data_IF_452632308780
#
_entry.id   IF_452632308780
#
_cell.length_a   1.000
_cell.length_b   1.000
_cell.length_c   1.000
_cell.angle_alpha   90.00
_cell.angle_beta   90.00
_cell.angle_gamma   90.00
#
_symmetry.space_group_name_H-M   'P 1'
#
loop_
_entity.id
_entity.type
_entity.pdbx_description
1 polymer ?
#
# COMPACT_ATOMS: atom_id res chain seq x y z
N UNK A 1 3.83 -11.51 -16.10
CA UNK A 1 3.44 -10.51 -16.14
C UNK A 1 4.29 -9.98 -15.15
N UNK A 2 4.82 -8.37 -15.65
CA UNK A 2 5.65 -8.06 -14.71
C UNK A 2 4.80 -7.04 -13.29
N UNK A 3 5.49 -6.82 -12.36
CA UNK A 3 4.85 -6.40 -11.08
C UNK A 3 4.52 -5.38 -11.52
N UNK A 4 3.29 -4.52 -10.73
CA UNK A 4 2.25 -3.56 -11.18
C UNK A 4 3.44 -2.49 -10.64
N UNK A 5 3.46 -1.04 -11.32
CA UNK A 5 3.96 0.17 -10.97
C UNK A 5 3.46 0.92 -9.39
N UNK A 6 4.16 1.44 -8.83
CA UNK A 6 3.71 2.19 -7.69
C UNK A 6 2.09 2.91 -8.48
N UNK A 7 2.56 3.63 -9.14
CA UNK A 7 1.70 4.74 -9.81
C UNK A 7 -0.29 3.45 -10.56
N UNK A 8 0.68 2.90 -10.99
CA UNK A 8 -0.74 1.73 -11.19
C UNK A 8 -1.35 0.77 -10.05
N UNK A 9 -0.92 0.80 -9.09
CA UNK A 9 -1.48 0.44 -7.92
C UNK A 9 -2.32 1.81 -7.28
N UNK A 10 -1.38 2.63 -7.24
CA UNK A 10 -2.86 4.01 -6.30
C UNK A 10 -3.54 3.74 -7.44
N UNK A 11 -3.74 4.67 -9.15
CA UNK A 11 -5.07 4.76 -9.60
C UNK A 11 -5.77 3.70 -9.50
N UNK A 12 -5.21 2.19 -9.15
CA UNK A 12 -6.42 1.24 -9.42
C UNK A 12 -7.04 1.14 -7.75
N UNK A 13 -6.54 1.93 -6.69
CA UNK A 13 -6.97 2.36 -5.24
C UNK A 13 -7.80 3.02 -5.34
N UNK A 14 -7.82 4.62 -6.34
CA UNK A 14 -8.34 5.41 -6.14
C UNK A 14 -9.72 5.18 -7.24
N UNK A 15 -9.48 4.74 -7.87
CA UNK A 15 -10.76 4.00 -9.36
C UNK A 15 -11.74 3.18 -8.56
N UNK A 16 -11.20 2.49 -7.77
CA UNK A 16 -11.82 1.56 -6.90
C UNK A 16 -13.02 2.41 -5.76
N UNK A 17 -12.68 3.86 -5.46
CA UNK A 17 -13.60 4.55 -4.60
C UNK A 17 -12.40 4.21 -2.99
N UNK A 18 -11.39 3.71 -3.24
CA UNK A 18 -11.14 3.12 -1.91
C UNK A 18 -10.48 4.42 -1.09
N UNK A 19 -10.61 4.61 0.26
CA UNK A 19 -10.29 5.76 1.08
C UNK A 19 -9.01 5.37 2.25
N UNK A 20 -8.02 6.14 1.49
CA UNK A 20 -6.97 6.14 2.19
C UNK A 20 -5.82 7.39 1.92
N UNK A 21 -4.97 7.45 2.95
CA UNK A 21 -3.88 8.41 3.38
C UNK A 21 -2.52 7.73 2.45
N UNK A 22 -2.01 8.02 1.96
CA UNK A 22 -1.02 7.74 1.15
C UNK A 22 0.54 7.87 2.46
N UNK A 23 1.63 7.01 3.37
CA UNK A 23 2.71 7.40 4.15
C UNK A 23 3.66 6.61 3.70
N UNK A 24 4.69 6.42 4.49
CA UNK A 24 5.55 5.83 3.91
C UNK A 24 6.57 6.76 2.86
N UNK A 25 7.58 5.75 2.57
CA UNK A 25 8.81 6.45 1.83
C UNK A 25 8.12 6.94 0.31
N UNK A 26 7.34 6.35 -0.08
CA UNK A 26 6.53 7.24 -1.31
C UNK A 26 5.95 8.07 -1.03
N UNK A 27 5.21 8.75 -0.18
CA UNK A 27 4.60 9.99 0.48
C UNK A 27 5.57 10.89 0.48
N UNK A 28 6.83 10.74 0.84
CA UNK A 28 8.31 11.51 1.31
C UNK A 28 8.64 11.76 -0.15
N UNK A 29 8.70 11.19 -1.04
CA UNK A 29 9.09 11.10 -2.26
C UNK A 29 8.26 12.53 -3.43
N UNK A 30 7.06 12.20 -2.71
CA UNK A 30 6.70 13.25 -3.36
C UNK A 30 6.29 14.78 -3.09
N UNK A 31 6.96 14.96 -2.06
CA UNK A 31 7.06 16.02 -1.46
C UNK A 31 8.87 16.65 -1.83
N UNK A 32 9.58 15.99 -2.52
CA UNK A 32 10.87 16.32 -3.15
C UNK A 32 11.98 15.47 -2.27
N UNK A 33 11.38 14.83 -1.62
CA UNK A 33 12.97 14.14 -0.79
C UNK A 33 13.23 12.93 -1.61
N UNK A 34 14.59 12.34 -2.29
CA UNK A 34 14.65 11.53 -3.19
C UNK A 34 15.02 10.70 -2.37
N UNK A 35 14.76 9.25 -2.12
CA UNK A 35 14.89 8.42 -1.53
C UNK A 35 14.43 7.01 -1.84
N UNK A 36 15.16 5.86 -2.00
CA UNK A 36 14.05 4.48 -2.41
C UNK A 36 13.23 4.29 -1.34
N UNK A 37 12.03 3.14 -1.79
CA UNK A 37 11.19 2.32 -1.45
C UNK A 37 10.82 1.16 -2.26
N UNK A 38 10.52 0.35 -1.18
CA UNK A 38 10.43 -0.82 -2.39
C UNK A 38 8.58 -1.21 -2.40
N UNK A 39 8.18 0.00 -1.34
CA UNK A 39 6.99 -0.48 -1.15
C UNK A 39 6.01 0.61 -1.17
N UNK A 40 4.81 0.82 -1.06
CA UNK A 40 3.53 1.32 -0.94
C UNK A 40 2.58 1.23 0.37
N UNK A 41 3.01 2.24 1.34
CA UNK A 41 2.31 2.12 2.96
C UNK A 41 1.29 3.16 2.63
N UNK A 42 0.23 3.02 3.23
CA UNK A 42 -1.39 3.63 2.70
C UNK A 42 -1.91 3.49 4.90
N UNK A 43 -2.76 4.26 5.24
CA UNK A 43 -3.45 4.00 6.50
C UNK A 43 -5.21 4.23 5.85
N UNK A 44 -6.06 3.18 5.47
CA UNK A 44 -7.28 3.03 4.82
C UNK A 44 -8.12 3.60 5.75
N UNK A 45 -9.10 4.23 5.54
CA UNK A 45 -10.32 4.58 6.57
C UNK A 45 -10.42 3.40 7.16
N UNK A 46 -10.92 2.95 8.43
CA UNK A 46 -10.97 1.76 9.50
C UNK A 46 -12.93 1.32 8.87
N UNK A 47 -13.61 1.71 7.93
CA UNK A 47 -14.87 1.85 7.95
C UNK A 47 -14.65 0.32 6.95
N UNK A 48 -15.62 -0.72 7.58
CA UNK A 48 -15.83 -2.18 7.07
C UNK A 48 -15.60 -2.51 5.53
N UNK A 49 -16.44 -1.73 4.86
CA UNK A 49 -16.29 -1.38 3.25
C UNK A 49 -15.41 -1.00 2.49
N UNK A 50 -15.07 -0.06 3.12
CA UNK A 50 -13.47 0.73 2.94
C UNK A 50 -12.17 -0.61 2.71
N UNK A 51 -12.18 -1.12 3.69
CA UNK A 51 -11.54 -2.29 4.13
C UNK A 51 -11.72 -3.54 2.85
N UNK A 52 -12.93 -3.62 2.54
CA UNK A 52 -13.63 -4.96 1.99
C UNK A 52 -12.62 -4.21 0.42
N UNK A 53 -13.34 -2.95 0.21
CA UNK A 53 -12.59 -2.19 -1.19
C UNK A 53 -11.30 -2.39 -1.46
N UNK A 54 -10.28 -2.21 -0.57
CA UNK A 54 -8.75 -1.90 -0.84
C UNK A 54 -8.62 -3.83 -0.98
N UNK A 55 -9.29 -4.74 -0.23
CA UNK A 55 -9.13 -6.02 -0.07
C UNK A 55 -9.29 -6.75 -1.72
N UNK A 56 -10.45 -6.56 -2.10
CA UNK A 56 -11.19 -6.60 -3.50
C UNK A 56 -10.04 -5.75 -4.50
N UNK A 57 -9.63 -4.77 -4.20
CA UNK A 57 -8.61 -4.20 -5.23
C UNK A 57 -7.46 -4.47 -4.94
N UNK A 58 -6.65 -4.78 -4.45
CA UNK A 58 -5.17 -5.85 -4.03
C UNK A 58 -5.24 -7.09 -4.37
N UNK A 59 -6.78 -7.78 -4.25
CA UNK A 59 -6.60 -9.05 -4.99
C UNK A 59 -6.98 -9.44 -6.39
N UNK A 60 -7.63 -8.06 -7.21
CA UNK A 60 -7.61 -8.08 -8.50
C UNK A 60 -6.25 -7.59 -9.29
N UNK A 61 -5.45 -6.90 -8.51
CA UNK A 61 -4.29 -6.79 -8.75
C UNK A 61 -3.12 -7.85 -9.00
N UNK A 62 -3.57 -9.02 -8.34
CA UNK A 62 -2.79 -10.20 -8.34
C UNK A 62 -2.12 -10.72 -6.66
N UNK A 63 -2.60 -9.36 -5.72
CA UNK A 63 -2.15 -9.53 -4.40
C UNK A 63 -3.01 -10.79 -3.50
N UNK A 64 -2.43 -10.42 -2.09
CA UNK A 64 -3.25 -11.38 -1.46
C UNK A 64 -3.47 -10.40 -0.17
N UNK A 65 -4.64 -10.63 0.96
CA UNK A 65 -4.49 -10.05 2.01
C UNK A 65 -4.44 -10.94 3.17
N UNK A 66 -3.66 -10.40 4.31
CA UNK A 66 -3.92 -11.08 5.33
C UNK A 66 -3.85 -10.41 6.64
N UNK A 67 -4.68 -11.00 7.65
CA UNK A 67 -5.33 -10.25 8.49
C UNK A 67 -4.20 -10.48 10.13
N UNK A 68 -4.25 -9.32 11.04
CA UNK A 68 -3.20 -9.45 12.08
C UNK A 68 -1.99 -9.83 12.40
N UNK A 69 -1.64 -9.98 13.20
CA UNK A 69 0.06 -9.65 13.76
C UNK A 69 0.93 -9.89 13.06
N UNK A 70 0.52 -10.99 11.81
CA UNK A 70 1.50 -11.34 10.91
C UNK A 70 2.27 -9.86 9.92
N UNK A 71 1.61 -8.78 10.27
CA UNK A 71 2.73 -7.48 9.50
C UNK A 71 3.81 -6.89 10.34
N UNK A 72 4.06 -7.55 11.63
CA UNK A 72 4.88 -6.76 13.26
C UNK A 72 6.23 -7.48 12.76
N UNK A 73 6.09 -8.45 12.01
CA UNK A 73 6.80 -9.71 11.68
C UNK A 73 7.72 -9.90 10.88
N UNK A 74 8.28 -8.88 10.36
CA UNK A 74 9.92 -8.88 9.61
C UNK A 74 10.91 -8.15 10.25
N UNK A 75 12.18 -8.79 10.96
CA UNK A 75 13.04 -7.55 11.47
C UNK A 75 13.70 -6.72 10.18
N UNK A 76 13.49 -6.73 9.13
CA UNK A 76 13.98 -6.13 7.59
C UNK A 76 12.99 -4.99 7.25
N UNK A 77 12.29 -4.75 7.87
CA UNK A 77 11.29 -3.23 7.46
C UNK A 77 11.68 -1.50 7.88
N UNK A 78 12.50 -2.71 9.61
CA UNK A 78 12.55 -1.26 10.46
C UNK A 78 14.35 -1.34 10.57
N UNK A 79 15.19 -2.18 10.42
CA UNK A 79 16.91 -2.27 9.95
C UNK A 79 17.08 -2.30 8.49
N UNK A 80 16.93 -1.41 7.83
CA UNK A 80 18.20 -1.68 6.70
C UNK A 80 19.04 -0.69 6.77
N UNK A 81 20.09 -0.71 7.44
CA UNK A 81 21.47 -0.14 7.92
C UNK A 81 22.34 -0.13 6.98
#
# INVERSE_FOLDING_TARGET
MSEPAFDELLRALVDAGTRFVLVGGFAVNAWGVVRGTKDLDIVADPEAENLRSLAATAVALGGSVSLGESLLGSERAILAR
#
